data_IF_296357138813
#
_entry.id   IF_296357138813
#
_cell.length_a   1.000
_cell.length_b   1.000
_cell.length_c   1.000
_cell.angle_alpha   90.00
_cell.angle_beta   90.00
_cell.angle_gamma   90.00
#
_symmetry.space_group_name_H-M   'P 1'
#
loop_
_entity.id
_entity.type
_entity.pdbx_description
1 polymer ?
#
# COMPACT_ATOMS: atom_id res chain seq x y z
N UNK A 1 29.19 3.58 22.48
CA UNK A 1 27.79 3.70 22.48
C UNK A 1 27.25 5.43 21.67
N UNK A 2 26.32 4.96 20.56
CA UNK A 2 26.56 6.63 19.73
C UNK A 2 25.31 7.14 20.37
N UNK A 3 24.58 6.32 21.17
CA UNK A 3 23.11 6.41 21.36
C UNK A 3 23.11 6.57 23.22
N UNK A 4 22.27 7.96 23.60
CA UNK A 4 21.57 7.72 25.07
C UNK A 4 20.28 7.78 25.37
N UNK A 5 20.45 7.57 26.08
CA UNK A 5 18.40 7.40 26.35
C UNK A 5 18.28 8.72 27.08
N UNK A 6 16.91 8.80 26.49
CA UNK A 6 16.46 10.32 26.88
C UNK A 6 15.50 10.10 27.86
N UNK A 7 15.84 11.34 28.99
CA UNK A 7 15.33 11.39 30.56
C UNK A 7 14.19 12.00 29.84
N UNK A 8 12.81 11.68 31.02
CA UNK A 8 11.60 12.24 30.91
C UNK A 8 12.01 14.14 31.28
N UNK A 9 11.24 14.66 30.42
CA UNK A 9 11.79 16.00 30.79
C UNK A 9 12.71 17.03 30.37
N UNK A 10 13.51 16.25 29.35
CA UNK A 10 15.08 16.48 28.52
C UNK A 10 14.24 17.77 27.49
N UNK A 11 15.00 18.55 27.34
CA UNK A 11 14.94 19.75 26.02
C UNK A 11 15.62 20.01 25.47
N UNK A 12 16.68 19.51 25.54
CA UNK A 12 17.91 19.90 24.94
C UNK A 12 18.52 18.28 24.06
N UNK A 13 19.40 18.36 22.88
CA UNK A 13 18.88 17.02 22.13
C UNK A 13 20.34 17.06 21.29
N UNK A 14 21.28 16.59 21.14
CA UNK A 14 22.39 16.77 19.95
C UNK A 14 21.63 16.71 18.90
N UNK A 15 20.64 15.83 18.48
CA UNK A 15 20.12 15.50 17.36
C UNK A 15 19.85 16.76 16.69
N UNK A 16 19.71 16.87 15.34
CA UNK A 16 18.95 18.24 15.19
C UNK A 16 17.50 18.06 14.75
N UNK A 17 16.84 19.31 14.91
CA UNK A 17 15.54 18.91 14.50
C UNK A 17 14.52 17.99 15.19
N UNK A 18 14.65 17.44 15.98
CA UNK A 18 13.88 16.64 17.06
C UNK A 18 13.20 17.57 18.54
N UNK A 19 12.53 17.13 18.74
CA UNK A 19 11.92 17.91 20.28
C UNK A 19 11.20 16.64 20.57
N UNK A 20 10.97 16.42 22.14
CA UNK A 20 9.78 15.69 22.63
C UNK A 20 8.44 16.36 22.08
N UNK A 21 7.52 15.32 21.82
CA UNK A 21 6.02 15.27 21.57
C UNK A 21 5.39 16.12 23.41
N UNK A 22 3.95 15.70 23.16
CA UNK A 22 3.54 16.02 24.15
C UNK A 22 3.21 14.73 25.65
N UNK A 23 4.00 13.96 25.22
CA UNK A 23 4.43 12.82 26.10
C UNK A 23 5.82 12.68 26.34
N UNK A 24 6.37 13.26 25.57
CA UNK A 24 7.98 13.54 26.29
C UNK A 24 8.72 12.53 25.14
N UNK A 25 8.10 11.87 24.29
CA UNK A 25 8.96 10.90 23.35
C UNK A 25 9.44 12.25 22.36
N UNK A 26 10.92 11.28 22.26
CA UNK A 26 11.87 12.62 21.68
C UNK A 26 11.37 12.03 20.36
N UNK A 27 10.47 12.90 19.07
CA UNK A 27 10.35 12.97 17.89
C UNK A 27 11.07 13.80 16.30
N UNK A 28 11.20 13.93 15.82
CA UNK A 28 11.89 14.24 14.55
C UNK A 28 10.41 14.60 13.71
N UNK A 29 10.66 15.74 12.16
CA UNK A 29 9.68 15.46 11.60
C UNK A 29 8.79 14.45 11.21
N UNK A 30 10.02 13.26 10.98
CA UNK A 30 9.75 12.29 9.80
C UNK A 30 10.18 10.47 10.94
N UNK A 31 9.40 9.75 10.86
CA UNK A 31 9.88 8.15 11.23
C UNK A 31 10.15 7.75 9.69
N UNK A 32 11.68 7.37 9.90
CA UNK A 32 12.34 6.82 8.79
C UNK A 32 12.52 4.91 9.37
N UNK A 33 11.64 4.03 8.61
CA UNK A 33 11.90 2.82 8.61
C UNK A 33 13.26 2.66 7.26
N UNK A 34 13.95 1.32 7.70
CA UNK A 34 14.54 0.81 7.23
C UNK A 34 14.11 -0.89 6.71
N UNK A 35 14.33 -1.45 5.55
CA UNK A 35 13.61 -3.03 5.51
C UNK A 35 14.99 -2.84 4.52
N UNK A 36 15.58 -4.26 4.69
CA UNK A 36 16.85 -5.15 3.85
C UNK A 36 16.36 -5.72 2.24
N UNK A 37 14.75 -5.55 2.17
CA UNK A 37 14.02 -6.21 0.76
C UNK A 37 12.70 -5.45 0.65
N UNK A 38 12.32 -5.07 -0.39
CA UNK A 38 11.03 -4.79 -1.02
C UNK A 38 9.90 -5.49 -0.61
N UNK A 39 10.19 -6.73 -0.16
CA UNK A 39 9.11 -7.49 0.64
C UNK A 39 8.53 -7.32 2.23
N UNK A 40 9.46 -7.04 2.65
CA UNK A 40 9.56 -6.14 3.98
C UNK A 40 8.91 -4.81 3.63
N UNK A 41 9.20 -4.47 3.10
CA UNK A 41 8.19 -2.79 2.95
C UNK A 41 6.86 -2.69 2.59
N UNK A 42 6.54 -3.84 1.78
CA UNK A 42 5.34 -4.46 0.77
C UNK A 42 4.56 -4.55 2.33
N UNK A 43 4.91 -5.92 3.23
CA UNK A 43 4.21 -6.47 4.03
C UNK A 43 4.19 -5.00 5.01
N UNK A 44 4.98 -4.04 5.67
CA UNK A 44 4.61 -3.00 6.06
C UNK A 44 3.70 -2.55 6.10
N UNK A 45 3.49 -2.20 4.34
CA UNK A 45 2.08 -1.23 3.87
C UNK A 45 0.97 -1.82 4.13
N UNK A 46 0.90 -3.81 3.81
CA UNK A 46 -0.38 -4.57 3.79
C UNK A 46 -0.56 -4.34 5.43
N UNK A 47 0.41 -4.59 6.50
CA UNK A 47 -0.05 -4.65 7.40
C UNK A 47 -0.93 -3.20 8.22
N UNK A 48 -0.13 -2.04 7.73
CA UNK A 48 0.03 -0.69 8.34
C UNK A 48 -1.44 -0.26 7.57
N UNK A 49 -2.39 -0.57 6.45
CA UNK A 49 -3.36 -0.26 5.75
C UNK A 49 -4.77 -1.49 6.53
N UNK A 50 -4.28 -2.35 7.12
CA UNK A 50 -5.08 -3.27 8.24
C UNK A 50 -5.72 -2.38 9.43
N UNK A 51 -4.90 -1.60 9.63
CA UNK A 51 -4.83 -1.04 10.73
C UNK A 51 -5.66 0.38 10.90
N UNK A 52 -5.21 1.55 9.94
CA UNK A 52 -4.83 2.41 9.50
C UNK A 52 -5.14 3.26 8.41
N UNK A 53 -5.86 4.36 7.60
CA UNK A 53 -5.77 4.89 6.63
C UNK A 53 -4.31 4.86 6.01
N UNK A 54 -4.27 4.87 5.06
CA UNK A 54 -2.70 5.09 4.05
C UNK A 54 -2.71 6.38 4.01
N UNK A 55 -3.34 7.47 3.27
CA UNK A 55 -4.13 8.41 3.01
C UNK A 55 -3.41 9.68 3.94
N UNK A 56 -3.75 8.96 5.18
CA UNK A 56 -3.04 10.01 6.08
C UNK A 56 -1.24 10.12 6.17
N UNK A 57 -0.81 9.53 5.55
CA UNK A 57 0.45 9.26 4.96
C UNK A 57 1.18 9.33 4.07
N UNK A 58 -0.08 9.08 2.56
CA UNK A 58 0.41 9.14 1.48
C UNK A 58 1.43 10.48 0.90
N UNK A 59 0.92 11.95 1.47
CA UNK A 59 1.55 13.33 1.12
C UNK A 59 2.73 13.81 1.33
N UNK A 60 3.33 12.92 2.10
CA UNK A 60 4.35 12.87 2.67
C UNK A 60 5.60 11.54 2.36
N UNK A 61 4.85 10.75 2.04
CA UNK A 61 5.26 9.30 1.98
C UNK A 61 6.52 9.39 1.49
N UNK A 62 7.74 8.95 1.55
CA UNK A 62 8.44 8.33 0.48
C UNK A 62 9.14 6.74 0.28
N UNK A 63 9.36 6.35 -0.69
CA UNK A 63 9.92 4.96 -0.81
C UNK A 63 11.12 4.93 -1.61
N UNK A 64 12.12 5.12 -1.21
CA UNK A 64 13.52 5.10 -2.00
C UNK A 64 14.44 4.07 -1.68
N UNK A 65 15.40 3.41 -2.78
CA UNK A 65 16.13 2.00 -2.72
C UNK A 65 17.33 3.16 -1.80
N UNK A 66 18.05 2.45 -1.16
CA UNK A 66 18.88 3.59 -0.24
C UNK A 66 20.50 2.62 -0.63
N UNK A 67 21.24 3.10 -0.96
CA UNK A 67 22.71 2.17 -0.85
C UNK A 67 23.47 2.29 0.41
N UNK A 68 24.15 1.52 1.38
CA UNK A 68 24.74 1.47 2.15
C UNK A 68 26.72 1.76 2.19
N UNK A 69 26.65 2.75 2.84
CA UNK A 69 28.81 2.43 3.00
C UNK A 69 29.00 1.20 2.59
N UNK A 70 28.62 -0.10 2.98
CA UNK A 70 29.20 -1.31 2.60
C UNK A 70 28.53 -2.42 1.49
N UNK A 71 27.87 -1.38 0.71
CA UNK A 71 27.73 -1.44 -0.63
C UNK A 71 26.41 -2.16 -0.61
N UNK A 72 25.40 -2.66 0.27
CA UNK A 72 24.54 -3.49 0.51
C UNK A 72 23.17 -2.50 0.15
N UNK A 73 22.34 -2.69 -0.68
CA UNK A 73 20.76 -2.00 -1.01
C UNK A 73 19.67 -2.23 -0.20
N UNK A 74 19.01 -1.03 0.44
CA UNK A 74 17.94 -1.80 1.21
C UNK A 74 16.72 -0.98 0.99
N UNK A 75 15.71 -0.61 1.45
CA UNK A 75 14.35 0.12 0.79
C UNK A 75 14.20 1.04 2.20
N UNK A 76 14.01 1.78 2.02
CA UNK A 76 13.89 3.23 2.68
C UNK A 76 12.37 4.13 2.84
N UNK A 77 11.85 3.68 3.61
CA UNK A 77 10.39 4.29 3.85
C UNK A 77 10.25 5.51 4.71
N UNK A 78 10.13 7.21 4.09
CA UNK A 78 9.77 7.69 5.21
C UNK A 78 8.39 8.26 5.09
N UNK A 79 8.03 8.55 6.62
CA UNK A 79 6.32 8.79 6.67
C UNK A 79 6.62 10.20 7.75
N UNK A 80 5.32 10.76 7.47
CA UNK A 80 5.18 11.99 8.39
C UNK A 80 4.84 11.75 9.87
N UNK A 81 6.09 12.09 10.72
CA UNK A 81 5.80 11.99 11.88
C UNK A 81 4.65 13.05 12.71
N UNK A 82 3.48 13.04 12.49
CA UNK A 82 2.27 13.79 13.01
C UNK A 82 2.74 13.57 14.76
N UNK A 83 2.82 12.43 15.37
CA UNK A 83 2.45 12.43 16.73
C UNK A 83 3.28 10.82 16.91
N UNK A 84 3.63 10.97 18.09
CA UNK A 84 4.45 9.57 18.72
C UNK A 84 3.29 8.61 18.67
N UNK A 85 2.00 8.55 19.02
CA UNK A 85 0.76 7.52 18.19
C UNK A 85 1.45 7.14 17.00
N UNK A 86 0.98 7.85 16.30
CA UNK A 86 1.19 7.28 14.64
C UNK A 86 3.27 6.75 14.69
N UNK A 87 3.88 7.25 14.98
CA UNK A 87 4.75 6.46 14.89
C UNK A 87 5.17 4.84 15.64
N UNK A 88 4.55 5.19 16.69
CA UNK A 88 4.21 3.97 18.02
C UNK A 88 3.77 2.76 16.89
N UNK A 89 2.39 2.59 15.83
CA UNK A 89 2.30 2.23 15.19
C UNK A 89 3.11 1.66 14.13
N UNK A 90 3.57 2.56 13.47
CA UNK A 90 4.54 2.44 12.20
C UNK A 90 5.63 1.64 12.34
N UNK A 91 6.07 1.97 14.08
CA UNK A 91 7.20 1.24 14.90
C UNK A 91 7.10 0.05 14.79
N UNK A 92 5.66 -0.60 15.66
CA UNK A 92 5.27 -1.82 15.94
C UNK A 92 5.24 -2.69 14.68
N UNK A 93 4.92 -2.10 13.60
CA UNK A 93 4.21 -2.71 12.58
C UNK A 93 6.01 -2.93 11.38
N UNK A 94 6.72 -2.37 11.74
CA UNK A 94 8.21 -2.34 10.70
C UNK A 94 8.92 -3.67 12.10
N UNK A 95 8.57 -3.20 13.12
CA UNK A 95 9.27 -4.55 13.95
C UNK A 95 8.72 -5.76 13.67
N UNK A 96 7.93 -5.98 13.52
CA UNK A 96 6.93 -7.29 13.40
C UNK A 96 7.29 -7.94 11.93
N UNK A 97 7.87 -7.05 10.83
CA UNK A 97 8.48 -7.71 9.55
C UNK A 97 9.93 -7.35 9.70
N UNK A 98 10.62 -7.43 11.10
CA UNK A 98 12.06 -7.12 10.70
C UNK A 98 12.66 -5.97 9.97
N UNK A 99 12.39 -4.59 9.94
CA UNK A 99 12.98 -3.49 10.18
C UNK A 99 13.11 -2.74 11.32
N UNK A 100 13.58 -1.28 11.02
CA UNK A 100 13.81 -0.88 11.67
C UNK A 100 13.84 0.54 11.94
N UNK A 101 13.32 0.80 12.50
CA UNK A 101 12.79 2.56 12.66
C UNK A 101 13.24 3.27 13.31
N UNK A 102 13.49 4.65 12.65
CA UNK A 102 14.41 5.95 13.56
C UNK A 102 13.45 7.40 13.35
N UNK A 103 13.38 8.05 13.94
CA UNK A 103 13.21 9.31 14.18
C UNK A 103 14.33 10.56 13.62
N UNK A 104 13.72 11.58 13.50
CA UNK A 104 14.45 12.50 12.96
C UNK A 104 13.93 13.92 11.63
N UNK A 105 14.61 14.62 10.97
CA UNK A 105 14.00 15.74 10.26
C UNK A 105 14.81 15.35 8.76
N UNK A 106 15.62 15.27 8.31
CA UNK A 106 16.61 15.39 7.06
C UNK A 106 17.86 14.62 7.11
N UNK A 107 18.94 14.96 7.67
CA UNK A 107 20.02 14.42 7.68
C UNK A 107 20.70 13.36 8.48
N UNK A 108 20.06 13.12 9.79
CA UNK A 108 20.27 12.74 10.82
C UNK A 108 19.32 12.11 11.77
N UNK A 109 19.22 11.03 11.57
CA UNK A 109 18.23 9.82 12.42
C UNK A 109 18.69 9.03 13.74
N UNK A 110 18.04 9.19 14.85
CA UNK A 110 18.05 8.28 15.95
C UNK A 110 17.40 7.42 15.75
N UNK A 111 17.39 5.72 16.32
CA UNK A 111 17.04 5.15 16.66
C UNK A 111 15.56 5.37 17.65
N UNK A 112 14.43 5.02 16.74
CA UNK A 112 13.06 5.64 17.65
C UNK A 112 12.91 4.09 18.89
N UNK A 113 12.27 4.88 19.79
CA UNK A 113 12.20 4.28 21.72
C UNK A 113 11.69 2.79 21.34
N UNK A 114 11.90 2.15 22.48
CA UNK A 114 11.56 0.82 22.19
C UNK A 114 11.39 0.53 24.48
N UNK A 115 11.32 -0.84 24.52
CA UNK A 115 11.05 -1.02 25.95
C UNK A 115 12.37 -0.42 27.07
N UNK A 116 13.44 -0.29 25.87
CA UNK A 116 14.92 0.10 26.83
C UNK A 116 14.71 1.77 27.22
N UNK A 117 14.41 2.38 26.49
CA UNK A 117 13.77 3.78 26.40
C UNK A 117 12.56 4.12 25.84
N UNK A 118 11.79 4.20 26.57
CA UNK A 118 10.47 4.20 25.92
C UNK A 118 10.16 5.65 26.11
N UNK A 119 11.38 6.92 26.27
CA UNK A 119 11.40 8.30 25.27
C UNK A 119 12.34 8.78 24.45
N UNK A 120 12.48 7.68 24.07
CA UNK A 120 13.68 7.60 22.78
C UNK A 120 15.34 7.33 23.31
N UNK A 121 15.92 8.15 22.11
CA UNK A 121 17.36 7.90 22.06
C UNK A 121 17.66 9.46 21.37
N UNK A 122 18.88 10.06 22.02
CA UNK A 122 19.50 10.93 21.82
C UNK A 122 20.91 10.42 21.24
N UNK A 123 21.45 11.12 20.52
CA UNK A 123 22.96 10.92 19.87
C UNK A 123 23.82 11.91 20.81
N UNK A 124 24.79 10.65 21.25
CA UNK A 124 26.07 11.60 21.88
C UNK A 124 26.74 12.65 21.42
N UNK A 125 26.86 12.18 20.19
CA UNK A 125 28.04 13.10 19.24
C UNK A 125 27.26 13.01 17.43
N UNK A 126 27.70 13.65 16.74
CA UNK A 126 27.19 13.75 15.30
C UNK A 126 28.14 13.86 14.54
N UNK A 127 28.78 12.71 14.51
CA UNK A 127 29.98 12.40 13.02
C UNK A 127 29.70 13.01 12.46
N UNK A 128 30.69 13.42 11.57
CA UNK A 128 31.26 14.03 10.57
C UNK A 128 30.45 13.24 9.33
N UNK A 129 29.33 13.63 8.36
CA UNK A 129 28.93 13.05 7.52
C UNK A 129 29.27 13.17 6.27
N UNK A 130 30.13 12.37 5.36
CA UNK A 130 30.91 12.73 3.99
C UNK A 130 29.80 13.04 2.89
N UNK A 131 30.66 14.14 1.98
CA UNK A 131 29.75 14.92 1.17
C UNK A 131 28.96 13.97 0.54
N UNK A 132 28.87 12.53 0.16
CA UNK A 132 28.43 11.64 -0.55
C UNK A 132 27.23 11.31 0.54
N UNK A 133 27.00 11.47 0.92
CA UNK A 133 26.28 11.12 1.88
C UNK A 133 24.56 11.61 2.15
N UNK A 134 23.19 11.12 1.69
CA UNK A 134 21.93 12.08 1.89
C UNK A 134 21.53 12.19 3.40
N UNK A 135 22.00 10.89 4.07
CA UNK A 135 21.42 11.00 5.29
C UNK A 135 21.85 10.06 6.13
N UNK A 136 22.13 9.88 7.77
CA UNK A 136 22.86 9.09 8.21
C UNK A 136 21.43 8.31 9.41
N UNK A 137 21.66 7.16 9.74
CA UNK A 137 20.72 6.93 10.71
C UNK A 137 22.06 6.26 11.75
N UNK A 138 21.15 6.62 13.31
CA UNK A 138 22.05 6.30 14.38
C UNK A 138 21.31 5.26 15.30
N UNK A 139 22.13 3.71 15.46
CA UNK A 139 21.54 2.83 15.95
C UNK A 139 22.20 2.52 17.40
N UNK A 140 22.15 1.66 18.11
CA UNK A 140 22.74 1.53 19.39
C UNK A 140 23.85 1.21 19.42
N UNK A 141 24.41 0.57 18.49
CA UNK A 141 26.52 -0.21 18.29
C UNK A 141 26.52 0.50 17.07
N UNK A 142 25.92 1.31 16.48
CA UNK A 142 26.35 1.54 15.10
C UNK A 142 26.10 3.00 14.36
N UNK A 143 26.76 3.22 13.69
CA UNK A 143 26.28 4.83 12.57
C UNK A 143 26.33 4.80 10.81
N UNK A 144 25.39 4.64 10.48
CA UNK A 144 25.28 4.18 9.18
C UNK A 144 24.64 4.89 8.36
N UNK A 145 25.65 5.84 6.96
CA UNK A 145 25.24 6.67 6.04
C UNK A 145 24.38 5.85 5.18
N UNK A 146 23.52 6.59 4.24
CA UNK A 146 22.77 5.87 2.94
C UNK A 146 22.79 7.16 2.05
N UNK A 147 23.18 6.50 0.42
CA UNK A 147 23.27 7.40 -0.74
C UNK A 147 21.70 7.07 -1.33
N UNK A 148 21.18 7.64 -1.71
CA UNK A 148 19.55 7.58 -2.13
C UNK A 148 20.11 7.04 -3.37
N UNK A 149 19.58 6.18 -4.40
CA UNK A 149 19.98 5.57 -5.64
C UNK A 149 18.92 5.35 -6.57
N UNK A 150 17.75 5.27 -5.90
CA UNK A 150 16.29 5.98 -6.73
C UNK A 150 15.08 6.07 -5.77
N UNK A 151 13.83 6.97 -6.46
CA UNK A 151 12.67 6.70 -5.54
C UNK A 151 11.98 5.71 -6.44
N UNK A 152 10.70 5.28 -5.56
CA UNK A 152 9.30 4.01 -6.17
C UNK A 152 8.32 4.64 -5.67
N UNK A 153 7.75 5.41 -6.29
CA UNK A 153 6.33 6.18 -6.06
C UNK A 153 5.24 4.99 -5.99
N UNK A 154 4.41 5.49 -5.05
CA UNK A 154 3.87 4.16 -4.17
C UNK A 154 2.81 3.98 -5.10
N UNK A 155 2.08 4.55 -5.73
CA UNK A 155 1.09 4.06 -7.10
C UNK A 155 1.51 3.07 -7.75
N UNK A 156 2.65 3.45 -8.64
CA UNK A 156 3.68 2.36 -8.72
C UNK A 156 4.10 1.11 -8.26
N UNK A 157 4.20 1.15 -7.17
CA UNK A 157 4.11 0.08 -6.51
C UNK A 157 2.85 -0.73 -6.11
N UNK A 158 1.84 -0.15 -5.47
CA UNK A 158 0.21 -0.54 -5.73
C UNK A 158 -0.29 -1.10 -7.19
N UNK A 159 -0.32 -0.77 -8.08
CA UNK A 159 -0.70 -1.38 -9.82
C UNK A 159 0.60 -2.26 -10.23
N UNK A 160 2.14 -2.40 -8.97
CA UNK A 160 2.33 -3.60 -9.88
C UNK A 160 2.73 -4.53 -8.92
N UNK A 161 1.79 -4.56 -7.67
CA UNK A 161 1.73 -5.72 -6.65
C UNK A 161 0.54 -6.74 -7.15
N UNK A 162 0.87 -8.46 -7.54
CA UNK A 162 0.36 -8.90 -7.30
C UNK A 162 -0.85 -9.34 -6.65
N UNK A 163 -2.32 -9.60 -6.75
CA UNK A 163 -3.56 -9.72 -5.88
C UNK A 163 -2.98 -10.89 -6.12
N UNK A 164 -3.43 -12.04 -4.51
CA UNK A 164 -3.34 -13.20 -3.42
C UNK A 164 -4.49 -14.04 -3.95
N UNK A 165 -4.42 -15.42 -4.23
CA UNK A 165 -5.63 -16.02 -4.32
C UNK A 165 -6.02 -16.83 -2.66
N UNK A 166 -7.24 -15.96 -2.11
CA UNK A 166 -8.12 -16.45 -0.55
C UNK A 166 -8.53 -17.43 -0.88
N UNK A 167 -8.00 -18.42 -0.13
CA UNK A 167 -8.61 -20.03 0.04
C UNK A 167 -10.09 -19.61 0.79
N UNK A 168 -10.91 -20.05 -0.05
CA UNK A 168 -12.36 -20.07 0.28
C UNK A 168 -12.93 -18.47 0.25
N UNK A 169 -12.26 -17.65 -0.52
CA UNK A 169 -12.23 -16.00 -0.93
C UNK A 169 -13.64 -16.06 -2.43
N UNK A 170 -13.96 -17.55 -2.83
CA UNK A 170 -15.08 -17.46 -3.65
C UNK A 170 -16.44 -17.67 -3.09
N UNK A 171 -16.23 -18.26 -2.20
CA UNK A 171 -17.93 -17.91 -1.12
C UNK A 171 -18.00 -16.75 -0.31
N UNK A 172 -19.09 -16.22 -0.71
CA UNK A 172 -19.04 -14.93 -0.37
C UNK A 172 -20.33 -15.00 0.84
N UNK A 173 -20.10 -13.93 1.54
CA UNK A 173 -21.12 -13.79 2.68
C UNK A 173 -22.45 -13.11 2.21
N UNK A 174 -23.97 -13.06 2.44
CA UNK A 174 -24.86 -12.14 1.99
C UNK A 174 -24.40 -10.63 1.90
N UNK A 175 -23.80 -10.26 2.56
CA UNK A 175 -23.41 -8.92 3.08
C UNK A 175 -22.21 -8.40 1.64
N UNK A 176 -21.10 -9.33 1.66
CA UNK A 176 -20.13 -9.15 -0.07
C UNK A 176 -20.73 -9.34 -1.51
N UNK A 177 -22.18 -9.82 -1.27
CA UNK A 177 -23.17 -10.14 -2.82
C UNK A 177 -23.87 -8.82 -3.03
N UNK A 178 -23.83 -7.81 -2.08
CA UNK A 178 -24.83 -6.86 -2.34
C UNK A 178 -24.59 -6.07 -3.48
N UNK A 179 -23.20 -5.89 -3.84
CA UNK A 179 -22.64 -5.52 -5.31
C UNK A 179 -21.66 -6.03 -5.90
N UNK A 180 -21.72 -6.38 -6.50
CA UNK A 180 -20.75 -7.24 -7.53
C UNK A 180 -20.73 -6.53 -8.79
N UNK A 181 -19.19 -7.03 -9.87
CA UNK A 181 -19.52 -6.47 -11.25
C UNK A 181 -18.70 -7.64 -12.07
N UNK A 182 -19.22 -8.14 -13.26
CA UNK A 182 -19.28 -9.20 -13.59
C UNK A 182 -18.33 -8.29 -15.45
N UNK A 183 -17.42 -8.88 -15.86
CA UNK A 183 -16.71 -8.94 -16.99
C UNK A 183 -16.95 -9.80 -17.95
N UNK A 184 -17.87 -9.94 -18.94
CA UNK A 184 -18.31 -11.12 -19.63
C UNK A 184 -17.67 -10.63 -21.31
N UNK A 185 -17.44 -11.89 -21.09
CA UNK A 185 -16.68 -11.99 -22.87
C UNK A 185 -18.16 -11.86 -24.02
N UNK A 186 -17.65 -10.83 -25.29
CA UNK A 186 -18.62 -10.24 -26.08
C UNK A 186 -19.70 -11.23 -26.61
N UNK A 187 -19.77 -12.39 -27.08
CA UNK A 187 -19.78 -13.59 -27.47
C UNK A 187 -21.21 -14.18 -26.21
N UNK A 188 -21.15 -13.96 -24.42
CA UNK A 188 -22.03 -14.50 -24.00
C UNK A 188 -22.76 -12.90 -23.00
N UNK A 189 -22.39 -11.53 -23.89
CA UNK A 189 -23.51 -10.38 -23.18
C UNK A 189 -25.17 -11.23 -23.32
N UNK A 190 -25.77 -11.29 -24.66
CA UNK A 190 -27.13 -10.80 -24.36
C UNK A 190 -27.43 -12.41 -23.58
N UNK A 191 -26.63 -13.25 -23.87
CA UNK A 191 -27.39 -14.42 -22.72
C UNK A 191 -27.22 -14.05 -21.42
N UNK A 192 -26.27 -13.46 -20.93
CA UNK A 192 -26.03 -13.18 -19.50
C UNK A 192 -27.41 -11.81 -19.10
N UNK A 193 -27.39 -10.91 -19.69
CA UNK A 193 -28.60 -10.30 -19.94
C UNK A 193 -30.02 -10.66 -19.81
N UNK A 194 -30.10 -11.81 -20.69
CA UNK A 194 -31.39 -12.65 -20.34
C UNK A 194 -31.64 -13.30 -19.44
N UNK A 195 -30.41 -14.09 -19.08
CA UNK A 195 -30.61 -14.55 -17.95
C UNK A 195 -30.59 -13.83 -16.49
N UNK A 196 -30.03 -12.83 -16.19
CA UNK A 196 -30.60 -11.78 -14.97
C UNK A 196 -31.93 -11.29 -15.14
N UNK A 197 -32.30 -10.84 -16.46
CA UNK A 197 -33.95 -10.27 -16.65
C UNK A 197 -34.77 -11.54 -15.82
N UNK A 198 -34.47 -12.45 -16.36
CA UNK A 198 -34.79 -13.88 -16.15
C UNK A 198 -35.56 -13.61 -14.78
N UNK A 199 -34.18 -13.98 -14.08
CA UNK A 199 -34.44 -14.21 -12.40
C UNK A 199 -34.12 -13.00 -11.37
N UNK A 200 -34.90 -12.09 -12.11
CA UNK A 200 -35.20 -10.78 -12.18
C UNK A 200 -33.99 -9.69 -10.80
N UNK A 201 -32.87 -10.32 -11.14
CA UNK A 201 -31.34 -9.28 -10.65
C UNK A 201 -31.19 -8.05 -11.56
N UNK A 202 -31.45 -7.18 -10.51
CA UNK A 202 -31.16 -5.48 -11.06
C UNK A 202 -29.69 -5.50 -11.09
N UNK A 203 -29.42 -5.21 -12.48
CA UNK A 203 -28.06 -5.25 -13.08
C UNK A 203 -28.45 -3.70 -14.20
N UNK A 204 -26.46 -2.88 -14.14
CA UNK A 204 -26.81 -1.63 -15.14
C UNK A 204 -25.61 -2.32 -15.97
N UNK A 205 -25.70 -2.44 -17.40
CA UNK A 205 -24.63 -2.67 -18.23
C UNK A 205 -23.54 -1.33 -19.17
N UNK A 206 -22.50 -2.04 -19.14
CA UNK A 206 -22.15 -1.17 -20.36
C UNK A 206 -20.76 -1.75 -20.92
N UNK A 207 -20.55 -1.04 -22.18
CA UNK A 207 -19.35 -2.14 -22.62
C UNK A 207 -18.27 -1.47 -23.12
N UNK A 208 -17.41 -2.25 -22.52
CA UNK A 208 -15.92 -1.55 -22.38
C UNK A 208 -15.29 -1.90 -23.33
N UNK A 209 -14.39 -1.10 -24.00
CA UNK A 209 -13.71 -1.79 -25.09
C UNK A 209 -11.93 -0.75 -24.84
N UNK A 210 -10.80 -1.33 -24.21
CA UNK A 210 -9.90 -0.77 -23.62
C UNK A 210 -9.04 -0.17 -24.78
N UNK A 211 -8.47 1.03 -24.18
CA UNK A 211 -7.99 2.36 -25.32
C UNK A 211 -6.35 1.30 -25.22
N UNK A 212 -6.23 1.33 -26.77
CA UNK A 212 -4.71 0.91 -26.91
C UNK A 212 -3.79 1.38 -26.65
N UNK A 213 -2.52 1.74 -25.61
CA UNK A 213 -1.82 2.78 -25.91
C UNK A 213 -0.35 2.67 -26.25
N UNK A 214 -0.52 1.61 -27.18
CA UNK A 214 0.92 1.06 -27.88
C UNK A 214 0.28 1.05 -29.90
N UNK A 215 0.87 0.81 -30.93
CA UNK A 215 0.60 0.67 -32.10
C UNK A 215 0.92 -0.96 -31.90
N UNK A 216 2.10 -1.51 -30.88
CA UNK A 216 1.82 -3.16 -30.77
C UNK A 216 0.85 -3.84 -29.87
N UNK A 217 -0.16 -2.45 -29.65
CA UNK A 217 -1.38 -3.47 -29.08
C UNK A 217 -2.26 -4.04 -29.61
N UNK A 218 -2.00 -4.96 -30.75
CA UNK A 218 -3.25 -5.05 -31.74
C UNK A 218 -4.04 -5.95 -30.63
N UNK A 219 -3.89 -6.91 -29.89
CA UNK A 219 -4.30 -7.73 -29.10
C UNK A 219 -5.17 -7.34 -28.11
N UNK A 220 -4.82 -6.00 -27.91
CA UNK A 220 -5.96 -5.05 -26.39
C UNK A 220 -6.79 -4.74 -27.35
N UNK A 221 -7.12 -4.51 -28.43
CA UNK A 221 -8.49 -4.37 -29.38
C UNK A 221 -9.98 -5.22 -29.08
N UNK A 222 -9.24 -6.25 -29.30
CA UNK A 222 -9.87 -7.47 -29.42
C UNK A 222 -10.90 -8.19 -27.87
N UNK A 223 -10.59 -7.21 -26.79
CA UNK A 223 -10.39 -7.93 -25.37
C UNK A 223 -11.72 -6.41 -24.97
N UNK A 224 -12.43 -6.10 -25.69
CA UNK A 224 -13.52 -5.56 -25.36
C UNK A 224 -14.69 -6.44 -24.47
N UNK A 225 -14.89 -6.11 -23.43
CA UNK A 225 -16.04 -7.17 -22.92
C UNK A 225 -17.17 -6.07 -22.32
N UNK A 226 -18.33 -6.80 -22.23
CA UNK A 226 -19.26 -6.31 -21.33
C UNK A 226 -19.01 -6.12 -19.59
N UNK A 227 -19.00 -4.92 -19.46
CA UNK A 227 -18.88 -4.32 -17.76
C UNK A 227 -20.01 -4.26 -17.34
N UNK A 228 -20.91 -5.40 -16.04
CA UNK A 228 -22.23 -5.51 -15.54
C UNK A 228 -22.41 -5.47 -14.32
N UNK A 229 -22.72 -3.70 -13.59
CA UNK A 229 -22.85 -4.10 -12.15
C UNK A 229 -24.06 -4.81 -11.88
N UNK A 230 -24.09 -5.19 -11.10
CA UNK A 230 -24.95 -6.37 -10.61
C UNK A 230 -25.71 -6.12 -9.08
N UNK A 231 -26.43 -6.01 -8.48
CA UNK A 231 -27.14 -6.06 -7.16
C UNK A 231 -27.47 -7.46 -6.45
N UNK A 232 -27.19 -7.28 -5.32
CA UNK A 232 -27.73 -8.83 -4.41
C UNK A 232 -28.09 -10.19 -5.10
N UNK A 233 -26.68 -10.51 -5.57
CA UNK A 233 -26.78 -11.60 -6.42
C UNK A 233 -26.97 -12.89 -5.77
N UNK A 234 -27.85 -13.70 -6.41
CA UNK A 234 -27.94 -15.01 -5.52
C UNK A 234 -26.76 -15.94 -5.57
N UNK A 235 -26.54 -16.44 -4.40
CA UNK A 235 -25.66 -17.60 -4.32
C UNK A 235 -25.79 -18.61 -5.39
N UNK A 236 -26.83 -19.10 -6.03
CA UNK A 236 -26.75 -20.13 -7.32
C UNK A 236 -26.40 -19.24 -8.44
N UNK A 237 -26.56 -18.05 -8.64
CA UNK A 237 -26.29 -17.89 -10.06
C UNK A 237 -24.52 -17.28 -9.94
N UNK A 238 -23.99 -16.73 -8.45
CA UNK A 238 -22.68 -16.49 -8.39
C UNK A 238 -21.86 -17.53 -8.21
N UNK A 239 -22.08 -18.57 -8.06
CA UNK A 239 -21.39 -19.66 -8.01
C UNK A 239 -21.44 -20.64 -9.75
N UNK A 240 -22.90 -20.50 -10.70
CA UNK A 240 -22.40 -20.50 -11.87
C UNK A 240 -22.20 -19.74 -12.43
N UNK A 241 -21.77 -18.25 -12.42
CA UNK A 241 -20.69 -17.64 -13.08
C UNK A 241 -19.41 -17.54 -12.81
N UNK A 242 -19.00 -17.85 -11.43
CA UNK A 242 -17.74 -18.29 -11.54
C UNK A 242 -17.19 -19.25 -12.25
N UNK A 243 -18.16 -20.34 -12.52
CA UNK A 243 -17.65 -21.38 -13.20
C UNK A 243 -17.46 -21.68 -14.31
N UNK A 244 -18.45 -20.34 -15.11
CA UNK A 244 -18.31 -20.11 -16.36
C UNK A 244 -17.29 -19.67 -17.29
N UNK A 245 -16.49 -19.86 -17.86
CA UNK A 245 -15.91 -19.55 -18.84
C UNK A 245 -16.13 -18.33 -19.61
N UNK A 246 -15.23 -17.61 -19.44
CA UNK A 246 -15.87 -15.85 -20.59
C UNK A 246 -16.42 -14.99 -19.56
N UNK A 247 -16.91 -15.72 -18.29
CA UNK A 247 -17.47 -14.30 -17.31
C UNK A 247 -16.34 -14.52 -15.88
N UNK A 248 -15.42 -13.12 -15.76
CA UNK A 248 -15.08 -12.88 -14.38
C UNK A 248 -15.77 -12.06 -13.29
N UNK A 249 -15.97 -12.45 -11.96
CA UNK A 249 -16.32 -11.99 -10.78
C UNK A 249 -15.52 -10.78 -10.13
N UNK A 250 -16.22 -9.70 -9.98
CA UNK A 250 -15.33 -8.71 -9.10
C UNK A 250 -16.03 -8.23 -7.95
N UNK A 251 -15.70 -8.24 -6.93
CA UNK A 251 -16.06 -7.44 -5.58
C UNK A 251 -15.59 -5.65 -5.25
N UNK A 252 -16.31 -5.17 -5.64
CA UNK A 252 -15.87 -3.73 -5.18
C UNK A 252 -14.79 -3.76 -4.17
N UNK A 253 -13.69 -2.61 -4.06
CA UNK A 253 -13.13 -2.61 -2.50
C UNK A 253 -12.62 -1.02 -2.51
N UNK A 254 -13.45 -0.55 -1.54
CA UNK A 254 -13.57 1.73 -2.00
C UNK A 254 -14.51 1.36 -3.17
N UNK A 255 -14.34 3.05 -3.81
CA UNK A 255 -14.97 3.70 -4.46
C UNK A 255 -14.63 3.81 -5.91
N UNK A 256 -13.35 3.05 -6.12
CA UNK A 256 -12.46 3.59 -7.70
C UNK A 256 -11.90 2.31 -7.83
N UNK A 257 -11.89 1.02 -7.09
CA UNK A 257 -11.61 0.10 -7.27
C UNK A 257 -12.24 -1.23 -6.88
N UNK A 258 -11.74 -2.35 -8.03
CA UNK A 258 -12.58 -3.89 -7.98
C UNK A 258 -11.64 -5.14 -8.16
N UNK A 259 -11.74 -5.74 -7.19
CA UNK A 259 -10.96 -6.76 -7.15
C UNK A 259 -11.10 -8.64 -7.64
N UNK A 260 -10.70 -9.15 -8.31
CA UNK A 260 -11.14 -10.22 -8.82
C UNK A 260 -11.72 -11.49 -7.47
N UNK A 261 -13.38 -11.78 -7.88
CA UNK A 261 -13.47 -12.66 -6.40
C UNK A 261 -12.59 -13.76 -6.38
N UNK A 262 -12.48 -14.12 -4.75
CA UNK A 262 -11.05 -14.94 -4.91
C UNK A 262 -9.55 -14.56 -4.40
N UNK A 263 -9.83 -13.35 -4.53
CA UNK A 263 -8.08 -13.15 -4.94
C UNK A 263 -8.17 -11.46 -3.38
N UNK A 264 -7.23 -10.99 -3.33
CA UNK A 264 -7.13 -10.06 -2.47
C UNK A 264 -6.02 -9.29 -2.74
N UNK A 265 -6.31 -7.76 -2.94
CA UNK A 265 -4.70 -6.85 -3.12
C UNK A 265 -3.98 -6.98 -1.68
N UNK A 266 -3.05 -7.40 -2.10
CA UNK A 266 -1.75 -7.23 -0.93
C UNK A 266 -1.90 -6.24 0.47
N UNK A 267 -2.28 -4.87 -0.53
CA UNK A 267 -2.16 -3.41 0.62
C UNK A 267 -4.02 -3.37 0.25
N UNK A 268 -4.63 -3.12 1.67
CA UNK A 268 -5.99 -2.36 1.07
C UNK A 268 -6.38 -1.16 0.54
N UNK A 269 -7.18 -1.78 -0.47
CA UNK A 269 -6.76 -0.37 -1.25
C UNK A 269 -7.83 0.89 -1.08
N UNK A 270 -9.01 0.58 0.28
CA UNK A 270 -9.91 1.23 0.55
C UNK A 270 -8.87 2.49 1.29
N UNK A 271 -7.62 1.71 1.90
CA UNK A 271 -6.90 2.56 2.71
C UNK A 271 -6.22 3.54 2.24
N UNK A 272 -6.02 3.43 0.47
CA UNK A 272 -5.65 4.24 -0.52
C UNK A 272 -6.51 5.12 -1.38
N UNK A 273 -7.78 5.39 -1.14
CA UNK A 273 -8.25 6.38 -1.77
C UNK A 273 -8.16 7.07 -3.03
N UNK A 274 -6.98 7.64 -2.24
CA UNK A 274 -6.09 9.52 -2.74
C UNK A 274 -5.08 9.06 -4.26
N UNK A 275 -4.74 7.22 -4.23
CA UNK A 275 -3.57 7.22 -5.56
C UNK A 275 -5.06 7.02 -6.17
N UNK A 276 -6.24 7.04 -6.38
CA UNK A 276 -7.22 6.38 -7.84
C UNK A 276 -7.61 8.11 -7.85
N UNK A 277 -7.55 8.28 -9.41
CA UNK A 277 -8.55 9.51 -9.90
C UNK A 277 -9.93 9.20 -9.65
N UNK A 278 -10.39 10.53 -9.40
CA UNK A 278 -11.93 10.42 -9.09
C UNK A 278 -13.18 9.71 -10.37
N UNK A 279 -12.32 10.44 -11.65
CA UNK A 279 -12.69 9.79 -12.66
C UNK A 279 -12.62 8.22 -13.36
N UNK A 280 -11.70 7.27 -12.82
CA UNK A 280 -11.61 6.20 -13.10
C UNK A 280 -11.79 5.20 -12.57
N UNK A 281 -11.92 3.94 -13.14
CA UNK A 281 -12.32 2.39 -12.19
C UNK A 281 -11.23 1.52 -12.13
N UNK A 282 -10.68 1.11 -11.16
CA UNK A 282 -9.43 0.22 -11.43
C UNK A 282 -9.81 -1.06 -11.25
N UNK A 283 -9.57 -1.96 -12.05
CA UNK A 283 -10.41 -3.32 -11.84
C UNK A 283 -8.67 -4.24 -12.04
N UNK A 284 -8.73 -4.77 -10.66
CA UNK A 284 -7.71 -6.02 -10.75
C UNK A 284 -7.74 -7.28 -10.99
N UNK A 285 -7.04 -7.71 -11.84
CA UNK A 285 -7.74 -9.52 -12.90
C UNK A 285 -6.74 -10.40 -12.31
N UNK A 286 -6.70 -11.50 -11.99
CA UNK A 286 -5.71 -12.49 -12.04
C UNK A 286 -4.56 -12.52 -12.99
N UNK A 287 -2.91 -12.56 -12.70
CA UNK A 287 -2.47 -12.32 -13.82
C UNK A 287 -1.37 -11.01 -13.72
N UNK A 288 -1.88 -10.38 -12.91
CA UNK A 288 -0.94 -8.48 -13.02
C UNK A 288 -1.16 -7.93 -14.05
N UNK A 289 -3.12 -8.05 -14.47
CA UNK A 289 -3.52 -7.13 -15.45
C UNK A 289 -4.35 -6.17 -14.00
N UNK A 290 -4.55 -4.94 -15.27
CA UNK A 290 -4.93 -3.83 -14.30
C UNK A 290 -5.79 -3.07 -15.35
N UNK A 291 -7.28 -3.20 -15.67
CA UNK A 291 -8.01 -2.25 -16.88
C UNK A 291 -8.40 -1.34 -15.90
N UNK A 292 -8.23 -0.51 -16.72
CA UNK A 292 -8.85 1.30 -16.19
C UNK A 292 -10.14 1.78 -16.89
N UNK A 293 -11.66 1.83 -16.05
CA UNK A 293 -12.55 1.95 -16.64
C UNK A 293 -12.33 3.47 -16.93
N UNK A 294 -13.76 4.28 -17.70
CA UNK A 294 -14.09 5.28 -16.98
C UNK A 294 -15.07 5.09 -15.64
N UNK A 295 -14.83 6.38 -14.63
CA UNK A 295 -15.58 6.64 -13.53
C UNK A 295 -17.04 6.54 -13.75
N UNK A 296 -17.73 5.86 -12.75
CA UNK A 296 -19.37 5.91 -12.45
C UNK A 296 -20.30 6.97 -13.24
#
# INVERSE_FOLDING_TARGET
>A
MALEHVAQGQTRFFTPGVAPDPRGILLGRFCLMTFPTLEGAVSWFRLYSSEAALDELLPNLTITKCRTALGSREIVVQIPAVSSYAADRAARLCRLVGGATYTGTAKHFVKYRDDRSPYGYDAVDIGAMAATTDFMVHGDEFAQGYVREGELPFGRLLFRLSIRKLPGGEQLEVEDRGELYLAVARGLSDGIIRYLWRNRVDAQAGLFTPSSSSAFDDHVRDRGYMWIRVRALPERILALFLGTPGIDVFRPVGASAAVAVGYQHPIDLASCSSVFPAETFHVFWPNDRVDVLPGP
#
